data_IF_699179176805
#
_entry.id   IF_699179176805
#
_cell.length_a   1.000
_cell.length_b   1.000
_cell.length_c   1.000
_cell.angle_alpha   90.00
_cell.angle_beta   90.00
_cell.angle_gamma   90.00
#
_symmetry.space_group_name_H-M   'P 1'
#
loop_
_entity.id
_entity.type
_entity.pdbx_description
1 polymer ?
#
# COMPACT_ATOMS: atom_id res chain seq x y z
N UNK A 1 38.99 40.56 -56.17
CA UNK A 1 37.64 39.80 -56.43
C UNK A 1 37.35 38.26 -56.12
N UNK A 2 38.85 37.75 -56.25
CA UNK A 2 39.27 36.50 -55.63
C UNK A 2 39.02 35.55 -54.08
N UNK A 3 39.19 36.33 -53.14
CA UNK A 3 39.26 36.61 -51.69
C UNK A 3 38.08 36.12 -50.92
N UNK A 4 37.15 37.26 -51.13
CA UNK A 4 35.53 37.28 -50.98
C UNK A 4 34.77 35.95 -51.50
N UNK A 5 34.90 35.50 -52.53
CA UNK A 5 34.15 33.95 -52.76
C UNK A 5 35.02 32.74 -51.73
N UNK A 6 36.00 32.64 -51.77
CA UNK A 6 36.59 31.79 -50.79
C UNK A 6 36.25 31.79 -49.07
N UNK A 7 35.90 32.78 -48.89
CA UNK A 7 35.62 32.90 -47.42
C UNK A 7 34.01 32.60 -46.99
N UNK A 8 33.08 32.93 -48.19
CA UNK A 8 31.75 32.56 -48.52
C UNK A 8 31.73 31.35 -48.39
N UNK A 9 32.59 30.18 -48.97
CA UNK A 9 32.37 28.69 -49.14
C UNK A 9 33.21 27.98 -48.13
N UNK A 10 34.08 28.74 -47.41
CA UNK A 10 34.72 28.11 -46.36
C UNK A 10 33.31 28.16 -45.35
N UNK A 11 32.55 29.13 -44.87
CA UNK A 11 31.15 29.92 -44.01
C UNK A 11 30.15 28.75 -44.26
N UNK A 12 30.10 28.08 -44.76
CA UNK A 12 28.54 27.16 -45.57
C UNK A 12 29.27 26.04 -45.29
N UNK A 13 30.50 25.71 -46.10
CA UNK A 13 30.66 24.38 -45.24
C UNK A 13 31.01 23.82 -43.82
N UNK A 14 31.56 24.76 -42.81
CA UNK A 14 31.48 24.71 -41.99
C UNK A 14 29.84 24.76 -41.09
N UNK A 15 29.14 25.69 -41.87
CA UNK A 15 27.90 25.60 -41.20
C UNK A 15 27.16 24.40 -41.29
N UNK A 16 26.93 24.06 -42.66
CA UNK A 16 26.63 22.56 -42.50
C UNK A 16 27.01 21.45 -42.25
N UNK A 17 28.67 21.22 -41.39
CA UNK A 17 29.06 20.60 -41.29
C UNK A 17 28.61 21.01 -39.63
N UNK A 18 29.00 21.69 -38.76
CA UNK A 18 27.69 21.79 -37.51
C UNK A 18 26.40 21.80 -37.39
N UNK A 19 25.58 21.81 -38.72
CA UNK A 19 24.10 21.67 -38.48
C UNK A 19 24.01 19.98 -38.51
N UNK A 20 24.93 19.07 -39.23
CA UNK A 20 25.10 17.53 -39.35
C UNK A 20 25.55 17.05 -37.62
N UNK A 21 26.75 18.03 -37.61
CA UNK A 21 27.42 16.95 -36.48
C UNK A 21 25.90 17.65 -35.01
N UNK A 22 25.34 18.25 -35.02
CA UNK A 22 24.25 18.29 -34.16
C UNK A 22 22.85 17.81 -34.58
N UNK A 23 22.66 17.28 -35.65
CA UNK A 23 21.82 16.33 -35.97
C UNK A 23 22.38 15.20 -35.34
N UNK A 24 23.92 14.53 -35.66
CA UNK A 24 24.27 13.82 -34.69
C UNK A 24 23.76 13.45 -33.62
N UNK A 25 24.41 14.50 -33.01
CA UNK A 25 24.28 14.60 -31.42
C UNK A 25 22.80 14.85 -30.60
N UNK A 26 21.73 14.79 -31.39
CA UNK A 26 20.26 14.87 -31.25
C UNK A 26 19.88 13.92 -31.22
N UNK A 27 20.44 12.31 -31.96
CA UNK A 27 20.35 11.23 -31.61
C UNK A 27 20.43 11.14 -30.20
N UNK A 28 19.24 11.42 -29.52
CA UNK A 28 19.26 11.09 -27.89
C UNK A 28 18.85 9.15 -28.38
N UNK A 29 19.54 8.65 -27.58
CA UNK A 29 19.28 6.95 -27.08
C UNK A 29 18.41 6.92 -26.53
N UNK A 30 16.94 6.69 -27.40
CA UNK A 30 15.77 6.13 -27.15
C UNK A 30 15.86 5.67 -26.33
N UNK A 31 15.35 5.50 -24.96
CA UNK A 31 15.25 4.98 -23.78
C UNK A 31 14.54 3.88 -24.03
N UNK A 32 14.51 2.35 -24.16
CA UNK A 32 13.86 1.59 -24.29
C UNK A 32 13.48 0.53 -23.05
N UNK A 33 12.61 -0.40 -23.17
CA UNK A 33 12.32 -1.09 -21.77
C UNK A 33 12.91 -2.23 -21.76
N UNK A 34 13.18 -2.62 -20.82
CA UNK A 34 14.23 -3.84 -20.41
C UNK A 34 14.65 -4.87 -20.74
N UNK A 35 13.38 -5.38 -21.11
CA UNK A 35 12.99 -6.40 -21.68
C UNK A 35 12.91 -7.83 -20.58
N UNK A 36 12.91 -7.39 -19.16
CA UNK A 36 12.88 -8.29 -18.23
C UNK A 36 11.82 -8.74 -17.62
N UNK A 37 10.91 -7.57 -17.71
CA UNK A 37 9.41 -7.57 -17.45
C UNK A 37 8.16 -7.59 -18.17
N UNK A 38 6.89 -7.71 -18.10
CA UNK A 38 5.89 -7.38 -18.88
C UNK A 38 6.01 -6.46 -19.87
N UNK A 39 5.69 -6.17 -20.29
CA UNK A 39 5.10 -4.48 -21.52
C UNK A 39 3.57 -4.37 -22.15
N UNK A 40 3.56 -3.50 -21.23
CA UNK A 40 1.77 -3.39 -21.40
C UNK A 40 2.67 -1.71 -23.08
N UNK A 41 1.53 -1.86 -24.28
CA UNK A 41 1.77 -0.81 -25.12
C UNK A 41 0.32 -0.38 -24.95
N UNK A 42 0.17 0.72 -25.20
CA UNK A 42 -1.21 1.61 -25.11
C UNK A 42 -0.98 2.63 -26.25
N UNK A 43 -2.23 2.52 -26.83
CA UNK A 43 -2.11 4.25 -28.13
C UNK A 43 -3.75 4.63 -28.11
N UNK A 44 -3.15 5.87 -27.77
CA UNK A 44 -4.56 7.12 -27.44
C UNK A 44 -4.85 7.48 -28.89
N UNK A 45 -5.82 7.63 -29.04
CA UNK A 45 -7.02 8.07 -30.16
C UNK A 45 -6.82 10.08 -29.88
N UNK A 46 -6.56 10.38 -28.58
CA UNK A 46 -6.34 11.85 -28.31
C UNK A 46 -5.28 11.85 -26.78
N UNK A 47 -4.78 13.27 -26.98
CA UNK A 47 -4.14 13.55 -25.45
C UNK A 47 -4.93 13.11 -23.99
N UNK A 48 -3.99 12.58 -22.73
CA UNK A 48 -4.94 12.13 -21.80
C UNK A 48 -4.60 13.69 -20.88
N UNK A 49 -5.74 14.41 -21.21
CA UNK A 49 -5.42 15.55 -20.26
C UNK A 49 -6.40 15.94 -18.47
N UNK A 50 -7.31 14.57 -18.65
CA UNK A 50 -8.39 14.64 -17.50
C UNK A 50 -7.76 13.73 -16.65
N UNK A 51 -7.94 13.48 -15.35
CA UNK A 51 -8.57 12.70 -14.43
C UNK A 51 -9.74 12.18 -14.45
N UNK A 52 -10.67 12.90 -15.01
CA UNK A 52 -12.12 12.29 -14.88
C UNK A 52 -12.77 11.92 -15.94
N UNK A 53 -12.42 12.16 -17.49
CA UNK A 53 -12.90 12.08 -18.65
C UNK A 53 -12.20 11.20 -19.22
N UNK A 54 -12.20 9.61 -20.09
CA UNK A 54 -11.78 8.55 -20.63
C UNK A 54 -11.59 8.95 -21.90
N UNK A 55 -10.44 8.54 -22.67
CA UNK A 55 -9.75 8.51 -23.89
C UNK A 55 -10.22 7.30 -24.27
N UNK A 56 -10.57 6.99 -25.56
CA UNK A 56 -10.36 5.62 -25.88
C UNK A 56 -9.06 5.58 -26.70
N UNK A 57 -8.71 4.01 -26.15
CA UNK A 57 -7.36 4.02 -26.59
C UNK A 57 -7.17 1.64 -27.12
N UNK A 58 -6.35 1.64 -27.42
CA UNK A 58 -6.17 0.05 -27.81
C UNK A 58 -4.76 -0.29 -26.87
N UNK A 59 -4.93 -1.43 -26.66
CA UNK A 59 -3.35 -1.93 -25.63
C UNK A 59 -3.35 -3.33 -26.40
N UNK A 60 -1.95 -3.86 -25.82
CA UNK A 60 -1.96 -4.92 -26.21
C UNK A 60 -0.33 -5.37 -25.07
N UNK A 61 -0.88 -6.77 -24.77
CA UNK A 61 0.40 -7.09 -23.59
C UNK A 61 1.18 -8.09 -24.08
N UNK A 62 2.83 -7.40 -23.97
CA UNK A 62 3.92 -8.85 -24.24
C UNK A 62 4.65 -9.19 -23.06
N UNK A 63 4.20 -10.34 -22.60
CA UNK A 63 4.50 -10.92 -21.53
C UNK A 63 6.15 -11.14 -21.36
N UNK A 64 6.90 -11.14 -22.23
CA UNK A 64 8.68 -11.15 -22.59
C UNK A 64 9.07 -11.95 -22.44
N UNK A 65 8.38 -13.09 -23.12
CA UNK A 65 8.46 -15.13 -22.56
C UNK A 65 8.71 -15.15 -21.42
N UNK A 66 8.27 -14.14 -20.14
CA UNK A 66 7.81 -14.88 -19.01
C UNK A 66 7.12 -15.56 -18.26
N UNK A 67 7.74 -17.08 -18.12
CA UNK A 67 6.83 -18.05 -17.95
C UNK A 67 5.64 -17.71 -16.54
N UNK A 68 4.41 -18.54 -16.96
CA UNK A 68 3.28 -18.46 -16.39
C UNK A 68 2.62 -16.93 -16.99
N UNK A 69 2.86 -15.81 -18.02
CA UNK A 69 2.41 -14.99 -18.08
C UNK A 69 1.89 -15.34 -19.89
N UNK A 70 0.73 -14.87 -19.89
CA UNK A 70 0.33 -15.21 -21.62
C UNK A 70 0.13 -13.60 -21.74
N UNK A 71 0.28 -13.25 -23.25
CA UNK A 71 -0.03 -12.49 -24.40
C UNK A 71 -0.99 -12.17 -24.40
N UNK A 72 -1.68 -10.77 -24.14
CA UNK A 72 -3.00 -10.32 -25.04
C UNK A 72 -2.68 -9.53 -25.84
N UNK A 73 -3.18 -9.41 -27.37
CA UNK A 73 -3.45 -9.19 -28.24
C UNK A 73 -1.97 -9.00 -28.65
N UNK A 74 -1.91 -7.91 -30.09
CA UNK A 74 -0.34 -8.08 -30.49
C UNK A 74 -0.67 -6.48 -31.27
N UNK A 75 0.62 -5.83 -31.82
CA UNK A 75 0.56 -4.71 -32.97
C UNK A 75 -0.44 -4.86 -33.35
N UNK A 76 -0.63 -5.70 -34.13
CA UNK A 76 -1.86 -6.15 -35.47
C UNK A 76 -3.52 -6.07 -34.94
N UNK A 77 -3.20 -6.97 -33.60
CA UNK A 77 -5.06 -7.44 -33.20
C UNK A 77 -5.02 -6.70 -32.09
N UNK A 78 -4.70 -5.42 -31.87
CA UNK A 78 -4.82 -4.75 -29.79
C UNK A 78 -6.16 -5.30 -29.97
N UNK A 79 -6.74 -4.89 -28.25
CA UNK A 79 -7.76 -4.76 -27.45
C UNK A 79 -7.95 -3.29 -27.23
N UNK A 80 -9.54 -3.29 -27.22
CA UNK A 80 -9.64 -1.59 -26.77
C UNK A 80 -10.16 -1.55 -25.32
N UNK A 81 -9.51 -0.80 -25.14
CA UNK A 81 -9.74 -0.13 -23.69
C UNK A 81 -9.93 1.56 -23.72
N UNK A 82 -10.28 2.12 -22.50
CA UNK A 82 -10.30 3.80 -22.52
C UNK A 82 -9.24 3.90 -20.61
N UNK A 83 -8.34 5.02 -21.66
CA UNK A 83 -7.96 5.26 -20.33
C UNK A 83 -8.07 6.89 -20.18
N UNK A 84 -7.71 7.52 -18.54
CA UNK A 84 -7.66 8.24 -18.27
C UNK A 84 -6.72 8.74 -16.96
N UNK A 85 -6.49 10.11 -16.89
CA UNK A 85 -5.30 10.22 -15.66
C UNK A 85 -5.97 9.47 -14.24
N UNK A 86 -5.10 9.71 -13.24
CA UNK A 86 -5.56 9.40 -11.54
C UNK A 86 -4.55 10.08 -10.63
N UNK A 87 -5.03 9.69 -9.87
CA UNK A 87 -4.59 10.34 -8.56
C UNK A 87 -4.62 11.59 -8.23
N UNK A 88 -4.01 12.84 -7.21
CA UNK A 88 -4.70 13.97 -6.97
C UNK A 88 -2.96 15.24 -6.74
N UNK A 89 -2.48 14.80 -6.20
CA UNK A 89 -0.65 15.04 -5.82
C UNK A 89 -0.06 14.48 -7.06
N UNK A 90 0.17 13.21 -7.17
CA UNK A 90 0.49 12.88 -8.24
C UNK A 90 -0.14 13.60 -10.27
N UNK A 91 -1.22 13.97 -10.05
CA UNK A 91 -1.58 13.80 -11.33
C UNK A 91 -1.23 15.60 -11.49
N UNK A 92 -1.83 16.35 -10.80
CA UNK A 92 -1.38 17.88 -10.56
C UNK A 92 -0.26 18.38 -10.23
N UNK A 93 0.69 17.70 -9.35
CA UNK A 93 1.41 17.96 -9.01
C UNK A 93 2.99 18.23 -10.48
N UNK A 94 4.26 18.21 -9.64
CA UNK A 94 5.28 18.82 -10.79
C UNK A 94 5.61 17.61 -11.26
N UNK A 95 5.05 16.35 -12.01
CA UNK A 95 5.21 15.21 -11.96
C UNK A 95 4.87 14.97 -13.02
N UNK A 96 6.11 14.83 -14.42
CA UNK A 96 6.18 14.26 -15.98
C UNK A 96 5.86 13.08 -15.95
N UNK A 97 5.75 11.93 -15.03
CA UNK A 97 5.53 10.79 -15.21
C UNK A 97 4.41 10.56 -14.58
N UNK A 98 3.50 10.49 -15.05
CA UNK A 98 2.20 10.46 -14.42
C UNK A 98 1.71 9.14 -14.21
N UNK A 99 0.32 8.49 -13.48
CA UNK A 99 -0.46 7.35 -13.42
C UNK A 99 -1.51 7.34 -14.59
N UNK A 100 -2.11 6.19 -14.52
CA UNK A 100 -3.57 6.12 -15.10
C UNK A 100 -4.21 5.35 -14.64
N UNK A 101 -5.35 5.18 -14.94
CA UNK A 101 -6.79 4.38 -14.79
C UNK A 101 -7.12 3.84 -16.45
N UNK A 102 -7.13 2.71 -16.40
CA UNK A 102 -7.28 1.77 -17.93
C UNK A 102 -8.71 1.06 -17.03
N UNK A 103 -9.95 1.17 -17.78
CA UNK A 103 -10.86 0.36 -18.49
C UNK A 103 -11.06 -0.37 -19.38
N UNK A 104 -10.66 -2.04 -19.13
CA UNK A 104 -11.21 -2.50 -20.02
C UNK A 104 -12.74 -2.79 -20.84
N UNK A 105 -12.61 -2.90 -22.43
CA UNK A 105 -14.07 -3.12 -22.89
C UNK A 105 -14.70 -4.42 -22.36
N UNK A 106 -14.34 -5.44 -22.27
CA UNK A 106 -14.23 -6.96 -21.34
C UNK A 106 -13.59 -7.34 -20.43
N UNK A 107 -13.66 -7.87 -19.56
CA UNK A 107 -12.87 -7.91 -18.41
C UNK A 107 -11.55 -9.03 -18.55
N UNK A 108 -10.43 -9.10 -18.30
CA UNK A 108 -9.29 -9.54 -18.67
C UNK A 108 -8.45 -10.07 -17.62
N UNK A 109 -8.01 -11.48 -17.50
CA UNK A 109 -6.96 -12.09 -16.19
C UNK A 109 -5.78 -11.20 -16.93
N UNK A 110 -5.20 -10.08 -16.23
CA UNK A 110 -3.89 -9.70 -17.13
C UNK A 110 -2.94 -10.41 -15.84
N UNK A 111 -2.13 -10.75 -16.38
CA UNK A 111 -0.85 -11.28 -15.68
C UNK A 111 -1.19 -12.37 -14.54
N UNK A 112 -2.47 -13.19 -14.67
CA UNK A 112 -2.47 -14.01 -13.73
C UNK A 112 -3.25 -13.65 -12.61
N UNK A 113 -3.80 -12.06 -12.67
CA UNK A 113 -4.75 -11.01 -11.36
C UNK A 113 -5.87 -11.72 -12.21
N UNK A 114 -7.18 -12.16 -10.88
CA UNK A 114 -8.39 -12.20 -11.15
C UNK A 114 -8.85 -11.23 -12.56
N UNK A 115 -9.87 -11.63 -13.32
CA UNK A 115 -10.35 -11.12 -14.79
C UNK A 115 -11.27 -10.20 -14.29
N UNK A 116 -10.85 -8.97 -14.63
CA UNK A 116 -11.31 -7.26 -14.17
C UNK A 116 -11.61 -6.73 -15.26
N UNK A 117 -12.55 -5.51 -15.27
CA UNK A 117 -12.22 -4.49 -16.65
C UNK A 117 -11.39 -3.36 -15.92
N UNK A 118 -11.17 -3.05 -14.67
CA UNK A 118 -10.56 -1.96 -14.04
C UNK A 118 -9.19 -2.14 -13.45
N UNK A 119 -8.11 -1.15 -13.76
CA UNK A 119 -6.62 -1.38 -13.57
C UNK A 119 -6.58 0.07 -13.53
N UNK A 120 -5.56 0.16 -12.55
CA UNK A 120 -4.56 1.58 -12.44
C UNK A 120 -3.14 1.15 -12.97
N UNK A 121 -2.21 1.66 -13.56
CA UNK A 121 -1.03 1.88 -14.06
C UNK A 121 -0.62 2.71 -13.08
N UNK A 122 0.10 2.38 -11.56
CA UNK A 122 0.66 3.68 -10.87
C UNK A 122 1.94 3.84 -11.27
N UNK A 123 2.59 5.18 -10.81
CA UNK A 123 3.80 5.31 -11.83
C UNK A 123 4.83 5.95 -10.43
N UNK A 124 4.64 6.02 -9.07
CA UNK A 124 5.64 6.18 -7.87
C UNK A 124 6.31 7.16 -8.28
N UNK A 125 6.14 8.23 -9.09
CA UNK A 125 7.15 9.19 -9.17
C UNK A 125 7.58 10.11 -7.87
N UNK A 126 6.54 10.19 -6.91
CA UNK A 126 6.64 10.80 -5.22
C UNK A 126 7.73 10.13 -4.28
N UNK A 127 7.86 9.33 -4.38
CA UNK A 127 8.79 8.40 -3.33
C UNK A 127 9.99 8.28 -3.17
N UNK A 128 10.79 8.54 -4.31
CA UNK A 128 12.53 8.90 -4.04
C UNK A 128 12.68 7.19 -3.98
N UNK A 129 13.71 6.81 -3.53
CA UNK A 129 14.32 5.58 -3.70
C UNK A 129 13.32 4.77 -2.91
N UNK A 130 12.50 5.02 -2.12
CA UNK A 130 11.52 3.89 -1.58
C UNK A 130 10.04 4.06 -2.09
N UNK A 131 9.53 4.81 -3.55
CA UNK A 131 8.56 4.22 -4.16
C UNK A 131 7.90 3.03 -4.76
N UNK A 132 8.90 2.60 -5.29
CA UNK A 132 8.20 1.11 -5.76
C UNK A 132 8.18 0.39 -4.73
N UNK A 133 8.61 0.18 -3.27
CA UNK A 133 8.47 -1.07 -2.15
C UNK A 133 7.42 -0.40 -1.40
N UNK A 134 6.88 0.87 -1.32
CA UNK A 134 5.57 1.03 -0.54
C UNK A 134 4.71 0.66 -0.67
N UNK A 135 3.72 0.04 -1.73
CA UNK A 135 2.92 -0.71 -1.93
C UNK A 135 2.91 -1.87 -1.85
N UNK A 136 4.06 -2.19 -2.48
CA UNK A 136 4.45 -3.66 -2.45
C UNK A 136 4.48 -4.35 -1.42
N UNK A 137 5.11 -3.59 -0.42
CA UNK A 137 5.08 -4.17 1.10
C UNK A 137 4.24 -3.92 1.74
N UNK A 138 3.07 -3.03 1.74
CA UNK A 138 1.86 -3.03 2.64
C UNK A 138 0.81 -4.08 1.46
N UNK A 139 1.06 -4.35 0.21
CA UNK A 139 -0.10 -5.01 -0.10
C UNK A 139 0.60 -6.81 0.20
N UNK A 140 1.65 -6.40 0.06
CA UNK A 140 2.24 -8.13 0.66
C UNK A 140 1.77 -8.07 2.19
N UNK A 141 2.18 -7.87 3.06
CA UNK A 141 2.08 -7.16 4.74
C UNK A 141 0.06 -7.42 4.48
N UNK A 142 -0.33 -7.06 3.99
CA UNK A 142 -2.20 -6.88 3.95
C UNK A 142 -2.42 -8.66 3.85
N UNK A 143 -1.71 -9.57 2.85
CA UNK A 143 -1.93 -10.68 2.88
C UNK A 143 -1.64 -11.54 3.95
N UNK A 144 -0.16 -11.62 4.29
CA UNK A 144 0.69 -12.28 5.15
C UNK A 144 -0.18 -11.65 6.91
N UNK A 145 -0.75 -10.57 7.04
CA UNK A 145 -1.78 -10.10 8.37
C UNK A 145 -3.34 -10.99 8.41
N UNK A 146 -3.55 -11.66 6.64
CA UNK A 146 -5.19 -12.10 6.52
C UNK A 146 -5.96 -10.65 6.73
N UNK A 147 -6.00 -9.85 5.88
CA UNK A 147 -7.13 -8.85 5.46
C UNK A 147 -7.62 -9.57 4.26
N UNK A 148 -8.87 -9.64 4.05
CA UNK A 148 -9.85 -10.42 3.51
C UNK A 148 -9.98 -9.96 2.18
N UNK A 149 -9.64 -8.33 1.74
CA UNK A 149 -9.28 -8.43 0.62
C UNK A 149 -7.76 -7.68 0.17
N UNK A 150 -6.55 -7.61 -0.33
CA UNK A 150 -5.68 -7.16 -0.83
C UNK A 150 -5.45 -6.99 -2.34
N UNK A 151 -5.32 -5.54 -3.18
CA UNK A 151 -4.99 -5.78 -4.04
C UNK A 151 -3.72 -6.31 -4.84
N UNK A 152 -3.69 -7.02 -5.89
CA UNK A 152 -2.49 -7.79 -6.59
C UNK A 152 -2.20 -6.52 -7.09
N UNK A 153 -0.60 -6.47 -7.33
CA UNK A 153 -0.22 -5.51 -8.54
C UNK A 153 0.46 -6.39 -9.29
N UNK A 154 1.19 -6.11 -10.26
CA UNK A 154 2.25 -6.40 -11.22
C UNK A 154 3.11 -5.17 -11.90
N UNK A 155 4.84 -5.63 -11.33
CA UNK A 155 5.53 -4.39 -12.20
C UNK A 155 5.77 -4.77 -13.55
N UNK A 156 5.30 -3.92 -14.50
CA UNK A 156 5.21 -3.75 -15.36
C UNK A 156 5.83 -2.37 -16.59
N UNK A 157 6.41 -2.63 -17.35
CA UNK A 157 6.79 -1.20 -18.69
C UNK A 157 6.16 -1.21 -19.56
N UNK A 158 5.88 0.32 -19.41
CA UNK A 158 4.74 1.11 -20.04
C UNK A 158 5.36 1.88 -21.20
N UNK A 159 4.94 1.23 -22.59
CA UNK A 159 5.10 1.97 -23.69
C UNK A 159 3.62 2.97 -24.06
N UNK A 160 3.52 4.07 -24.23
CA UNK A 160 2.54 5.15 -24.33
C UNK A 160 2.63 5.43 -25.84
N UNK A 161 1.85 5.14 -26.80
CA UNK A 161 1.73 5.93 -28.29
C UNK A 161 3.43 5.68 -28.66
N UNK A 162 3.81 4.86 -28.65
CA UNK A 162 5.52 4.68 -28.99
C UNK A 162 6.44 5.17 -27.98
N UNK A 163 5.80 6.11 -26.81
CA UNK A 163 6.92 6.91 -26.35
C UNK A 163 7.11 5.46 -24.98
N UNK A 164 8.48 5.42 -24.43
CA UNK A 164 8.33 4.65 -22.93
C UNK A 164 8.50 5.34 -22.05
N UNK A 165 7.47 5.00 -21.49
CA UNK A 165 7.06 5.49 -20.03
C UNK A 165 7.57 4.87 -18.66
N UNK A 166 8.22 4.01 -18.45
CA UNK A 166 9.20 3.61 -17.77
C UNK A 166 8.44 2.49 -16.66
N UNK A 167 8.95 2.49 -16.23
CA UNK A 167 8.57 1.41 -15.13
C UNK A 167 7.22 1.42 -14.17
N UNK A 168 6.14 0.75 -14.27
CA UNK A 168 5.08 1.02 -14.14
C UNK A 168 4.41 -0.02 -12.91
N UNK A 169 3.30 -0.14 -12.44
CA UNK A 169 2.63 -1.28 -11.74
C UNK A 169 1.34 -1.28 -11.91
N UNK A 170 0.86 -2.06 -12.92
CA UNK A 170 -0.15 -2.52 -12.74
C UNK A 170 -1.28 -3.46 -11.84
N UNK A 171 -2.05 -2.59 -10.98
CA UNK A 171 -2.60 -3.04 -9.98
C UNK A 171 -4.15 -2.66 -10.02
N UNK A 172 -5.04 -3.68 -9.02
CA UNK A 172 -6.28 -3.88 -9.13
C UNK A 172 -6.53 -2.56 -8.35
N UNK A 173 -7.70 -1.97 -8.76
CA UNK A 173 -8.33 -1.04 -8.13
C UNK A 173 -9.40 -0.97 -6.95
N UNK A 174 -9.25 -0.55 -5.89
CA UNK A 174 -10.30 -0.56 -4.88
C UNK A 174 -11.94 -0.41 -5.31
N UNK A 175 -12.42 -1.99 -5.52
CA UNK A 175 -14.24 -1.73 -5.88
C UNK A 175 -14.79 -3.00 -5.09
N UNK A 176 -16.11 -2.56 -5.10
CA UNK A 176 -17.15 -3.81 -5.06
C UNK A 176 -16.82 -5.07 -6.21
N UNK A 177 -16.77 -6.20 -5.50
CA UNK A 177 -17.30 -7.43 -6.44
C UNK A 177 -16.60 -8.75 -5.96
N UNK A 178 -17.06 -9.54 -5.95
CA UNK A 178 -16.47 -10.85 -6.08
C UNK A 178 -14.82 -11.18 -5.69
N UNK A 179 -14.48 -11.14 -6.57
CA UNK A 179 -12.80 -11.06 -6.50
C UNK A 179 -11.87 -9.64 -6.25
N UNK A 180 -13.05 -8.78 -5.36
CA UNK A 180 -12.22 -7.33 -4.89
C UNK A 180 -12.91 -7.72 -3.51
N UNK A 181 -13.79 -6.11 -2.77
CA UNK A 181 -14.36 -5.92 -2.07
C UNK A 181 -15.52 -6.80 -2.29
N UNK A 182 -15.60 -8.12 -1.39
CA UNK A 182 -17.00 -9.27 -1.74
C UNK A 182 -17.73 -9.13 -0.96
N UNK A 183 -18.87 -8.22 -1.25
CA UNK A 183 -19.78 -8.10 -0.70
C UNK A 183 -21.21 -7.23 -1.15
N UNK A 184 -21.91 -7.36 -1.13
CA UNK A 184 -23.26 -7.03 -1.85
C UNK A 184 -23.34 -5.78 -2.42
N UNK A 185 -23.80 -5.74 -3.80
CA UNK A 185 -23.87 -4.56 -4.58
C UNK A 185 -24.88 -3.96 -4.53
N UNK A 186 -24.80 -2.67 -4.07
CA UNK A 186 -26.33 -1.27 -3.12
C UNK A 186 -26.42 -0.62 -5.01
N UNK A 187 -27.59 -0.94 -5.24
CA UNK A 187 -28.01 -0.12 -6.46
C UNK A 187 -27.81 1.84 -6.24
N UNK A 188 -27.79 2.37 -7.12
CA UNK A 188 -27.62 3.40 -7.33
C UNK A 188 -28.85 4.64 -7.13
N UNK A 189 -29.06 5.28 -6.53
CA UNK A 189 -30.40 5.55 -5.24
C UNK A 189 -31.58 4.47 -4.92
N UNK A 190 -30.78 3.43 -4.47
CA UNK A 190 -31.69 3.08 -3.54
C UNK A 190 -32.67 3.48 -2.63
N UNK A 191 -33.84 3.00 -2.40
CA UNK A 191 -34.36 3.49 -1.60
C UNK A 191 -35.04 2.39 -0.28
N UNK A 192 -35.37 1.03 -0.58
CA UNK A 192 -35.42 -0.23 0.28
C UNK A 192 -34.89 0.11 1.24
N UNK A 193 -35.04 0.08 2.54
CA UNK A 193 -34.50 0.05 3.62
C UNK A 193 -33.84 -1.28 4.75
N UNK A 194 -34.17 -2.35 3.82
CA UNK A 194 -33.49 -3.72 3.91
C UNK A 194 -32.20 -3.34 3.18
N UNK A 195 -32.36 -3.31 1.54
CA UNK A 195 -31.23 -3.12 1.01
C UNK A 195 -29.78 -2.16 1.02
N UNK A 196 -30.42 -1.19 1.73
CA UNK A 196 -29.66 0.09 2.05
C UNK A 196 -28.75 -0.02 3.34
N UNK A 197 -29.04 -1.48 3.92
CA UNK A 197 -28.41 -1.86 4.98
C UNK A 197 -26.81 -1.96 4.71
N UNK A 198 -26.33 -2.50 3.91
CA UNK A 198 -25.03 -2.44 3.39
C UNK A 198 -24.72 -2.67 2.02
N UNK A 199 -23.37 -3.13 1.51
CA UNK A 199 -22.67 -2.91 0.06
C UNK A 199 -22.35 -1.49 0.01
N UNK A 200 -21.72 -1.15 1.31
CA UNK A 200 -21.32 0.10 1.24
C UNK A 200 -19.56 0.32 1.41
N UNK A 201 -18.80 0.89 0.31
CA UNK A 201 -17.49 0.95 0.15
C UNK A 201 -17.54 2.84 0.39
N UNK A 202 -16.10 2.96 1.48
CA UNK A 202 -16.19 4.17 1.86
C UNK A 202 -14.98 4.47 2.40
N UNK A 203 -14.93 5.70 2.07
CA UNK A 203 -12.76 6.15 2.62
C UNK A 203 -12.64 7.25 3.48
N UNK A 204 -12.26 7.15 4.57
CA UNK A 204 -11.63 8.22 5.10
C UNK A 204 -10.73 9.09 4.37
N UNK A 205 -10.78 10.09 4.37
CA UNK A 205 -10.35 10.78 3.10
C UNK A 205 -10.54 12.70 3.80
N UNK A 206 -9.80 13.21 4.72
CA UNK A 206 -9.65 14.41 5.42
C UNK A 206 -9.56 15.57 4.53
N UNK A 207 -8.17 15.36 3.85
CA UNK A 207 -7.60 15.91 2.77
C UNK A 207 -8.03 16.27 1.50
N UNK A 208 -8.85 15.34 0.75
CA UNK A 208 -9.26 15.39 -0.29
C UNK A 208 -10.76 16.27 -0.59
N UNK A 209 -11.35 17.20 -1.05
CA UNK A 209 -12.51 17.37 -1.34
C UNK A 209 -13.17 16.89 -2.68
N UNK A 210 -14.38 15.68 -2.48
CA UNK A 210 -14.94 15.23 -2.91
C UNK A 210 -16.31 15.52 -3.11
N UNK A 211 -17.02 15.61 -4.65
CA UNK A 211 -18.64 15.66 -4.59
C UNK A 211 -19.03 14.64 -3.95
N UNK A 212 -18.90 13.20 -3.26
CA UNK A 212 -18.96 12.39 -3.05
C UNK A 212 -18.81 12.40 -1.95
N UNK A 213 -18.99 13.17 -0.92
CA UNK A 213 -18.49 13.58 0.85
C UNK A 213 -20.02 13.44 1.44
N UNK A 214 -19.81 12.91 2.98
CA UNK A 214 -20.66 13.17 3.86
C UNK A 214 -19.63 13.86 5.37
N UNK A 215 -19.78 14.69 5.63
CA UNK A 215 -19.48 15.80 6.58
C UNK A 215 -20.60 15.14 7.84
N UNK A 216 -19.77 14.02 8.42
CA UNK A 216 -20.65 13.95 10.17
C UNK A 216 -20.52 14.77 10.94
N UNK A 217 -21.08 15.50 11.60
CA UNK A 217 -21.36 16.98 12.60
C UNK A 217 -21.28 15.82 13.71
N UNK A 218 -20.84 16.08 14.91
CA UNK A 218 -21.07 15.13 16.89
C UNK A 218 -20.87 16.50 17.31
N UNK A 219 -22.09 16.60 17.85
CA UNK A 219 -22.17 17.16 19.02
C UNK A 219 -21.44 17.51 20.30
N UNK A 220 -21.08 18.29 20.57
CA UNK A 220 -19.63 18.50 21.48
C UNK A 220 -18.59 17.92 21.15
N UNK A 221 -18.03 18.13 19.84
CA UNK A 221 -16.98 17.40 19.57
C UNK A 221 -16.30 18.44 18.73
N UNK A 222 -15.01 18.41 18.42
CA UNK A 222 -14.44 18.88 17.04
C UNK A 222 -14.40 18.38 15.88
N UNK A 223 -15.34 17.33 15.41
CA UNK A 223 -14.79 16.77 14.16
C UNK A 223 -15.63 17.19 12.77
N UNK A 224 -15.70 18.78 13.01
CA UNK A 224 -15.97 19.69 12.22
C UNK A 224 -15.33 19.03 10.76
N UNK A 225 -14.25 17.92 10.39
CA UNK A 225 -13.51 17.91 9.55
C UNK A 225 -13.15 16.63 8.89
N UNK A 226 -14.08 15.32 10.01
CA UNK A 226 -14.09 14.36 9.46
C UNK A 226 -14.56 13.80 8.33
N UNK A 227 -14.12 13.55 6.99
CA UNK A 227 -15.01 13.57 5.98
C UNK A 227 -14.80 11.92 5.45
N UNK A 228 -15.80 11.38 4.92
CA UNK A 228 -15.45 10.26 4.73
C UNK A 228 -16.50 10.26 2.97
N UNK A 229 -15.70 10.22 1.68
CA UNK A 229 -15.89 9.88 0.40
C UNK A 229 -16.58 8.22 0.69
N UNK A 230 -18.04 8.23 -0.80
CA UNK A 230 -18.14 6.67 -0.67
C UNK A 230 -18.07 6.52 -2.25
N UNK A 231 -17.54 5.27 -2.47
CA UNK A 231 -17.64 4.55 -3.60
C UNK A 231 -18.39 4.01 -3.87
N UNK A 232 -19.05 3.08 -3.42
CA UNK A 232 -20.29 2.34 -3.94
C UNK A 232 -21.06 2.39 -3.01
N UNK A 233 -22.61 2.82 -3.29
CA UNK A 233 -22.84 3.21 -4.75
C UNK A 233 -22.23 4.73 -5.20
N UNK A 234 -22.35 5.08 -6.79
CA UNK A 234 -21.49 6.12 -6.61
C UNK A 234 -22.83 7.07 -6.46
N UNK A 235 -24.07 6.84 -6.54
CA UNK A 235 -25.11 8.05 -6.49
C UNK A 235 -25.86 7.46 -5.29
N UNK A 236 -26.13 8.48 -4.41
CA UNK A 236 -26.93 8.04 -3.12
C UNK A 236 -28.40 8.90 -3.29
N UNK A 237 -29.94 8.28 -2.90
CA UNK A 237 -30.81 8.59 -2.25
C UNK A 237 -30.71 9.17 -1.24
N UNK A 238 -31.53 10.06 -0.98
CA UNK A 238 -31.78 10.62 0.63
C UNK A 238 -31.90 9.53 1.38
N UNK A 239 -32.74 8.44 1.22
CA UNK A 239 -32.46 7.43 2.36
C UNK A 239 -31.07 6.55 2.23
N UNK A 240 -30.30 6.39 1.55
CA UNK A 240 -29.17 6.07 1.74
C UNK A 240 -27.89 6.77 2.18
N UNK A 241 -27.97 8.60 1.42
CA UNK A 241 -27.44 9.45 2.81
C UNK A 241 -28.02 9.58 3.91
N UNK A 242 -29.25 9.39 4.36
CA UNK A 242 -29.09 9.47 5.44
C UNK A 242 -28.70 8.46 6.64
N UNK A 243 -29.06 7.25 5.95
CA UNK A 243 -28.63 5.89 6.35
C UNK A 243 -26.87 6.12 6.95
N UNK A 244 -25.99 6.20 5.73
CA UNK A 244 -24.72 6.27 6.00
C UNK A 244 -23.96 7.16 6.78
N UNK A 245 -24.84 8.47 6.70
CA UNK A 245 -25.05 9.30 7.56
C UNK A 245 -25.12 9.49 9.30
N UNK A 246 -26.18 8.92 9.86
CA UNK A 246 -26.46 7.72 10.15
C UNK A 246 -25.24 7.10 10.86
N UNK A 247 -24.85 5.75 10.06
CA UNK A 247 -24.45 5.36 10.45
C UNK A 247 -22.52 5.40 11.03
N UNK A 248 -22.12 6.52 10.06
CA UNK A 248 -20.44 7.18 10.63
C UNK A 248 -21.16 7.63 11.88
N UNK A 249 -22.09 8.48 12.26
CA UNK A 249 -22.40 9.54 13.36
C UNK A 249 -22.36 8.41 14.46
N UNK A 250 -22.91 7.00 14.18
CA UNK A 250 -22.92 6.18 15.23
C UNK A 250 -21.84 5.81 15.87
N UNK A 251 -20.81 4.88 14.71
CA UNK A 251 -19.58 5.15 14.93
C UNK A 251 -18.40 6.06 15.89
N UNK A 252 -18.47 7.62 15.40
CA UNK A 252 -17.93 8.22 15.52
C UNK A 252 -18.44 8.77 17.35
N UNK A 253 -19.45 8.44 17.49
CA UNK A 253 -20.13 8.58 18.88
C UNK A 253 -19.43 7.69 19.86
N UNK A 254 -19.97 5.97 19.68
CA UNK A 254 -18.79 5.01 20.57
C UNK A 254 -17.64 5.19 20.56
N UNK A 255 -16.76 5.70 19.58
CA UNK A 255 -15.60 6.16 19.34
C UNK A 255 -14.64 7.09 19.93
N UNK A 256 -16.10 8.79 20.24
CA UNK A 256 -15.05 9.58 20.64
C UNK A 256 -15.96 9.96 21.93
N UNK A 257 -17.32 9.51 22.62
CA UNK A 257 -17.58 10.46 23.59
C UNK A 257 -17.96 8.97 24.72
N UNK A 258 -18.04 7.73 23.70
CA UNK A 258 -18.14 6.59 25.53
C UNK A 258 -17.58 6.64 26.24
N UNK A 259 -17.24 6.02 26.93
CA UNK A 259 -16.21 5.12 27.78
C UNK A 259 -15.26 4.32 27.26
N UNK A 260 -14.06 4.01 27.57
CA UNK A 260 -12.92 3.47 26.83
C UNK A 260 -12.88 1.83 27.30
N UNK A 261 -13.39 1.65 28.61
CA UNK A 261 -13.62 0.26 28.57
C UNK A 261 -14.99 -0.52 28.75
N UNK A 262 -15.74 0.25 27.30
CA UNK A 262 -16.91 -0.37 27.16
C UNK A 262 -16.37 -0.66 25.50
N UNK A 263 -17.38 -1.71 25.58
CA UNK A 263 -17.15 -2.40 24.03
C UNK A 263 -18.11 -2.39 23.21
N UNK A 264 -19.22 -1.15 23.34
CA UNK A 264 -20.04 -0.83 22.32
C UNK A 264 -19.85 -0.07 21.10
N UNK A 265 -18.40 0.20 20.67
CA UNK A 265 -17.83 0.50 19.59
C UNK A 265 -17.65 -0.73 18.44
N UNK A 266 -17.34 -2.12 19.02
CA UNK A 266 -16.96 -3.24 18.62
C UNK A 266 -18.49 -3.46 17.45
N UNK A 267 -19.46 -3.01 17.99
CA UNK A 267 -20.89 -3.33 16.99
C UNK A 267 -20.68 -2.21 15.43
N UNK A 268 -20.27 -1.06 15.53
CA UNK A 268 -20.23 -0.45 14.50
C UNK A 268 -18.36 -0.25 13.99
N UNK A 269 -17.78 -1.28 14.45
CA UNK A 269 -16.03 -1.35 14.03
C UNK A 269 -15.50 -2.79 14.32
N UNK A 270 -15.58 -3.76 13.09
CA UNK A 270 -14.68 -5.00 13.43
C UNK A 270 -13.31 -4.78 13.97
N UNK A 271 -13.58 -5.32 14.94
CA UNK A 271 -11.95 -5.52 16.28
C UNK A 271 -11.02 -6.04 15.23
N UNK A 272 -11.26 -7.09 14.65
CA UNK A 272 -9.80 -7.95 14.07
C UNK A 272 -9.76 -7.24 12.47
N UNK A 273 -10.37 -6.73 11.64
CA UNK A 273 -10.35 -6.14 10.39
C UNK A 273 -9.48 -5.04 10.62
N UNK A 274 -10.04 -4.16 11.47
CA UNK A 274 -9.24 -2.95 12.42
C UNK A 274 -7.76 -3.32 12.78
N UNK A 275 -7.38 -4.39 13.92
CA UNK A 275 -6.40 -4.74 14.37
C UNK A 275 -5.70 -4.83 13.28
N UNK A 276 -6.15 -5.96 12.37
CA UNK A 276 -4.79 -6.24 10.84
C UNK A 276 -4.64 -5.02 10.24
N UNK A 277 -5.84 -4.01 10.03
CA UNK A 277 -4.84 -2.73 8.90
C UNK A 277 -4.54 -1.99 9.55
N UNK A 278 -4.52 -1.77 11.18
CA UNK A 278 -3.44 -0.80 11.76
C UNK A 278 -2.26 -1.48 11.89
N UNK A 279 -2.03 -3.01 12.24
CA UNK A 279 -0.49 -3.55 12.19
C UNK A 279 0.34 -3.30 10.61
N UNK A 280 -0.23 -3.58 9.64
CA UNK A 280 0.13 -2.98 8.79
C UNK A 280 0.43 -1.57 8.54
N UNK A 281 -0.28 -1.11 8.72
CA UNK A 281 0.17 0.95 8.73
C UNK A 281 1.27 1.28 9.40
N UNK A 282 1.09 0.56 11.05
CA UNK A 282 1.50 0.83 11.95
C UNK A 282 3.25 0.07 11.31
N UNK A 283 3.90 -0.88 11.00
CA UNK A 283 4.89 -1.80 10.53
C UNK A 283 5.38 -1.04 9.73
N UNK A 284 4.69 -0.30 8.82
CA UNK A 284 5.36 0.27 7.57
C UNK A 284 5.47 2.04 7.98
N UNK A 285 5.28 2.31 8.84
CA UNK A 285 4.68 3.70 9.40
C UNK A 285 4.67 4.86 8.55
N UNK A 286 3.50 4.39 8.11
CA UNK A 286 2.28 4.82 7.16
C UNK A 286 1.47 6.27 7.33
N UNK A 287 2.03 7.23 7.84
CA UNK A 287 2.09 8.17 9.08
C UNK A 287 0.25 9.03 8.16
N UNK A 288 -0.18 8.90 6.86
CA UNK A 288 -1.22 9.23 6.54
C UNK A 288 -2.48 8.17 6.55
N UNK A 289 -2.30 7.07 7.13
CA UNK A 289 -3.32 6.05 7.56
C UNK A 289 -4.24 6.59 8.37
N UNK A 290 -5.16 6.42 8.27
CA UNK A 290 -6.56 7.34 8.72
C UNK A 290 -6.91 8.62 8.81
N UNK A 291 -5.96 9.17 8.18
CA UNK A 291 -6.18 10.55 7.30
C UNK A 291 -7.45 10.54 6.11
N UNK A 292 -6.20 9.90 5.13
CA UNK A 292 -6.42 9.56 4.09
C UNK A 292 -6.75 8.28 2.91
N UNK A 293 -7.42 8.00 2.34
CA UNK A 293 -6.99 6.92 1.70
C UNK A 293 -7.24 5.68 2.13
N UNK A 294 -7.91 5.60 3.68
CA UNK A 294 -8.70 4.80 4.66
C UNK A 294 -9.88 4.43 3.98
N UNK A 295 -9.53 2.79 3.27
CA UNK A 295 -10.82 2.91 3.18
C UNK A 295 -11.47 1.62 4.19
N UNK A 296 -13.40 1.67 4.44
CA UNK A 296 -13.90 1.13 4.77
C UNK A 296 -15.16 0.29 4.14
N UNK A 297 -15.27 -1.32 4.47
CA UNK A 297 -16.23 -1.58 3.45
C UNK A 297 -17.51 -2.19 4.47
N UNK A 298 -18.58 -2.39 4.12
CA UNK A 298 -19.86 -3.14 5.54
C UNK A 298 -20.71 -3.90 4.55
N UNK A 299 -20.77 -4.98 4.69
CA UNK A 299 -21.64 -6.23 3.65
C UNK A 299 -23.44 -6.02 4.48
N UNK A 300 -24.35 -6.18 3.92
CA UNK A 300 -25.69 -6.50 3.95
C UNK A 300 -25.92 -7.23 4.76
N UNK A 301 -26.82 -6.54 6.04
CA UNK A 301 -27.01 -7.09 7.25
C UNK A 301 -26.15 -7.24 8.53
N UNK A 302 -24.78 -6.91 8.32
CA UNK A 302 -23.72 -6.32 9.33
C UNK A 302 -24.03 -5.04 9.79
N UNK A 303 -23.72 -4.90 11.16
CA UNK A 303 -23.45 -3.84 11.60
C UNK A 303 -21.99 -2.81 11.58
N UNK A 304 -21.00 -3.66 11.82
CA UNK A 304 -19.78 -3.21 11.94
C UNK A 304 -19.29 -2.89 10.35
N UNK A 305 -18.21 -1.85 10.84
CA UNK A 305 -17.30 -1.58 9.24
C UNK A 305 -16.19 -2.22 9.67
N UNK A 306 -15.65 -2.47 8.60
CA UNK A 306 -14.39 -3.24 8.20
C UNK A 306 -13.25 -2.52 7.70
N UNK A 307 -12.21 -2.13 8.50
CA UNK A 307 -11.05 -1.14 7.53
C UNK A 307 -10.44 -2.05 6.52
N UNK A 308 -9.82 -1.67 5.71
CA UNK A 308 -9.36 -2.14 4.59
C UNK A 308 -10.50 -1.55 2.96
N UNK A 309 -9.93 -2.39 1.99
CA UNK A 309 -8.86 -2.75 1.91
C UNK A 309 -7.20 -1.63 1.65
N UNK A 310 -6.24 -1.93 1.84
CA UNK A 310 -5.46 -1.07 1.59
C UNK A 310 -4.95 -0.40 0.16
N UNK A 311 -4.76 0.80 0.48
CA UNK A 311 -4.58 1.79 -0.77
C UNK A 311 -3.21 2.52 -0.54
N UNK A 312 -3.20 3.47 -1.80
CA UNK A 312 -2.14 4.60 -1.23
C UNK A 312 -1.25 4.72 -0.49
N UNK A 313 0.02 4.15 -0.21
CA UNK A 313 0.92 3.89 1.26
C UNK A 313 1.79 4.84 0.45
N UNK A 314 1.75 6.15 -0.51
CA UNK A 314 2.42 6.54 -0.42
C UNK A 314 3.44 7.29 0.78
N UNK A 315 3.36 7.21 1.93
CA UNK A 315 3.81 7.81 3.27
C UNK A 315 4.12 6.40 3.66
N UNK A 316 4.54 5.77 3.04
CA UNK A 316 5.38 4.15 3.79
C UNK A 316 6.54 4.48 3.80
N UNK A 317 7.45 3.82 4.41
CA UNK A 317 8.65 3.62 4.97
C UNK A 317 9.62 5.18 5.16
N UNK A 318 8.48 6.18 5.77
CA UNK A 318 8.97 7.27 5.55
C UNK A 318 10.51 7.77 6.90
N UNK A 319 11.30 8.47 6.09
CA UNK A 319 12.54 8.20 6.75
C UNK A 319 12.67 9.09 8.00
N UNK A 320 11.68 10.23 7.36
CA UNK A 320 11.65 11.64 8.55
C UNK A 320 10.94 11.52 10.12
N UNK A 321 10.56 10.24 10.19
CA UNK A 321 10.17 10.55 11.25
C UNK A 321 10.59 9.58 12.62
N UNK A 322 10.30 9.61 13.52
CA UNK A 322 11.16 8.64 14.73
C UNK A 322 10.66 7.55 14.72
N UNK A 323 11.37 6.20 14.63
CA UNK A 323 10.70 5.01 14.48
C UNK A 323 10.49 4.42 16.24
N UNK A 324 10.30 5.19 17.39
CA UNK A 324 10.27 5.10 18.81
C UNK A 324 9.12 5.21 18.98
N UNK A 325 7.94 5.86 18.17
CA UNK A 325 6.86 5.89 18.58
C UNK A 325 5.30 5.60 17.77
N UNK A 326 4.39 5.35 18.15
CA UNK A 326 3.08 4.62 17.00
C UNK A 326 2.88 6.13 16.48
N UNK A 327 2.44 5.71 15.10
CA UNK A 327 1.88 6.66 13.99
C UNK A 327 1.22 7.23 14.26
N UNK A 328 0.10 7.24 15.24
CA UNK A 328 -1.31 7.76 15.71
C UNK A 328 -0.74 9.14 16.92
N UNK A 329 0.62 8.92 17.59
CA UNK A 329 1.28 9.95 18.21
C UNK A 329 1.60 10.95 17.37
N UNK A 330 2.22 11.05 16.02
CA UNK A 330 2.40 11.52 15.28
C UNK A 330 1.36 13.01 14.65
N UNK A 331 1.61 13.70 15.46
CA UNK A 331 0.68 15.05 14.63
C UNK A 331 1.32 15.57 13.53
N UNK A 332 0.64 16.21 12.52
CA UNK A 332 1.23 16.50 11.11
C UNK A 332 1.46 18.46 11.87
N UNK A 333 2.91 18.61 12.03
CA UNK A 333 2.61 19.88 12.68
C UNK A 333 2.76 21.03 12.13
N UNK A 334 2.27 21.03 10.52
CA UNK A 334 1.98 21.72 9.60
C UNK A 334 0.51 21.99 9.33
N UNK A 335 -0.38 21.56 9.52
CA UNK A 335 -1.83 22.08 8.56
C UNK A 335 -2.98 21.83 9.77
N UNK A 336 -3.83 22.47 10.02
CA UNK A 336 -5.28 22.16 10.71
C UNK A 336 -6.04 21.31 10.15
N UNK A 337 -5.85 20.87 9.20
CA UNK A 337 -6.44 20.44 8.17
C UNK A 337 -6.25 18.44 8.64
N UNK A 338 -5.09 18.07 9.26
CA UNK A 338 -4.97 17.00 9.29
C UNK A 338 -5.02 16.07 10.95
N UNK A 339 -5.56 17.14 11.75
CA UNK A 339 -5.69 16.88 13.45
C UNK A 339 -6.49 15.96 13.93
N UNK A 340 -7.30 15.33 12.84
CA UNK A 340 -7.78 14.20 12.63
C UNK A 340 -7.83 12.66 12.42
N UNK A 341 -6.81 12.17 13.26
CA UNK A 341 -7.40 10.71 13.56
C UNK A 341 -7.39 9.90 14.21
N UNK A 342 -8.81 9.49 13.71
CA UNK A 342 -9.53 8.54 14.47
C UNK A 342 -8.92 7.45 15.47
N UNK A 343 -7.33 6.89 14.72
CA UNK A 343 -6.75 6.11 15.74
C UNK A 343 -5.98 6.50 17.14
N UNK A 344 -6.05 8.26 17.20
CA UNK A 344 -5.42 8.20 18.85
C UNK A 344 -6.70 8.33 19.78
N UNK A 345 -8.07 7.78 19.36
CA UNK A 345 -9.22 7.97 19.77
C UNK A 345 -8.98 5.90 20.14
N UNK A 346 -9.52 5.35 19.05
CA UNK A 346 -9.47 3.92 18.78
C UNK A 346 -8.23 3.25 19.76
N UNK A 347 -6.87 3.94 20.00
CA UNK A 347 -5.42 3.34 20.73
C UNK A 347 -6.35 3.35 22.24
N UNK A 348 -6.94 4.08 22.23
CA UNK A 348 -7.26 4.83 24.05
C UNK A 348 -8.05 3.39 24.54
N UNK A 349 -8.59 2.40 23.27
CA UNK A 349 -9.80 1.00 24.12
C UNK A 349 -8.76 -0.17 24.23
N UNK A 350 -8.66 -0.17 25.63
CA UNK A 350 -7.84 -1.48 25.99
C UNK A 350 -8.46 -3.24 24.93
N UNK A 351 -9.38 -2.88 24.85
CA UNK A 351 -9.68 -4.53 24.30
C UNK A 351 -9.05 -4.11 22.68
N UNK A 352 -9.04 -3.22 21.98
CA UNK A 352 -8.16 -2.94 21.01
C UNK A 352 -6.56 -3.21 21.06
N UNK A 353 -6.26 -2.59 22.02
CA UNK A 353 -4.85 -2.90 22.32
C UNK A 353 -4.20 -4.16 23.01
N UNK A 354 -5.31 -5.17 23.23
CA UNK A 354 -5.06 -6.42 23.21
C UNK A 354 -5.02 -7.23 22.38
N UNK A 355 -6.10 -7.06 21.32
CA UNK A 355 -6.17 -7.54 20.35
C UNK A 355 -5.02 -7.41 19.37
N UNK A 356 -4.50 -6.41 19.21
CA UNK A 356 -3.67 -5.97 18.33
C UNK A 356 -2.37 -6.44 18.95
N UNK A 357 -2.01 -6.54 19.95
CA UNK A 357 -0.59 -7.69 20.97
C UNK A 357 -0.70 -8.42 20.40
N UNK A 358 -2.01 -9.43 20.55
CA UNK A 358 -2.02 -10.97 20.25
C UNK A 358 -1.86 -11.38 18.86
N UNK A 359 -2.15 -10.56 17.73
CA UNK A 359 -1.98 -10.41 16.41
C UNK A 359 -0.38 -10.75 16.36
N UNK A 360 0.20 -9.47 16.96
CA UNK A 360 1.75 -9.11 16.74
C UNK A 360 2.46 -10.27 17.54
N UNK A 361 1.99 -11.20 18.46
CA UNK A 361 2.92 -12.16 18.93
C UNK A 361 2.65 -13.34 18.37
N UNK A 362 1.25 -13.67 17.80
CA UNK A 362 1.16 -14.84 16.74
C UNK A 362 1.75 -14.53 15.36
N UNK A 363 1.77 -13.59 14.75
CA UNK A 363 2.38 -13.41 13.56
C UNK A 363 3.69 -12.32 12.94
N UNK A 364 4.48 -11.57 13.96
CA UNK A 364 5.40 -11.41 14.26
C UNK A 364 6.72 -11.97 13.78
N UNK A 365 6.86 -13.36 14.16
CA UNK A 365 8.10 -14.19 14.22
C UNK A 365 7.90 -14.75 13.06
N UNK A 366 6.79 -14.73 11.66
CA UNK A 366 6.76 -15.50 10.12
C UNK A 366 6.84 -13.90 9.77
N UNK A 367 6.17 -12.78 9.73
CA UNK A 367 6.06 -11.62 8.58
C UNK A 367 7.57 -11.61 8.75
N UNK A 368 8.05 -10.74 9.02
CA UNK A 368 9.43 -10.51 9.23
C UNK A 368 9.88 -10.63 8.08
N UNK A 369 10.82 -12.24 8.72
CA UNK A 369 11.36 -13.13 7.53
C UNK A 369 10.66 -13.09 6.19
N UNK A 370 9.82 -12.83 6.37
CA UNK A 370 8.60 -13.50 5.27
C UNK A 370 8.94 -12.37 3.92
N UNK A 371 8.44 -11.08 4.57
CA UNK A 371 8.75 -9.84 4.17
C UNK A 371 9.96 -9.32 3.51
N UNK A 372 10.85 -9.44 4.39
CA UNK A 372 12.53 -9.75 4.08
C UNK A 372 12.60 -10.33 2.67
N UNK A 373 12.44 -11.48 2.37
CA UNK A 373 12.69 -12.07 1.56
C UNK A 373 12.00 -11.74 0.62
N UNK A 374 10.81 -11.64 0.71
CA UNK A 374 9.55 -11.69 -0.90
C UNK A 374 10.34 -9.35 -1.38
N UNK A 375 10.77 -8.72 -0.83
CA UNK A 375 10.74 -7.35 -0.99
C UNK A 375 12.55 -7.50 -1.43
N UNK A 376 13.36 -8.33 -1.14
CA UNK A 376 14.66 -8.82 -1.93
C UNK A 376 14.57 -9.42 -2.93
N UNK A 377 13.39 -10.63 -3.15
CA UNK A 377 13.24 -10.91 -4.16
C UNK A 377 13.00 -10.13 -5.60
N UNK A 378 11.70 -9.36 -5.23
CA UNK A 378 11.18 -8.20 -6.00
C UNK A 378 12.13 -7.19 -6.14
N UNK A 379 13.31 -7.04 -5.42
CA UNK A 379 14.03 -5.67 -5.85
C UNK A 379 14.90 -6.36 -7.26
N UNK A 380 15.29 -7.56 -6.79
CA UNK A 380 15.99 -8.18 -7.73
C UNK A 380 15.16 -8.51 -9.20
N UNK A 381 14.05 -8.67 -8.93
CA UNK A 381 13.39 -8.81 -10.36
C UNK A 381 13.12 -7.39 -10.83
N UNK A 382 12.91 -6.25 -10.39
CA UNK A 382 12.69 -5.05 -11.08
C UNK A 382 13.69 -4.21 -11.70
N UNK A 383 14.96 -4.46 -11.19
CA UNK A 383 16.50 -4.22 -10.98
C UNK A 383 16.30 -3.53 -12.39
N UNK A 384 16.47 -4.05 -13.61
CA UNK A 384 16.89 -3.61 -14.94
C UNK A 384 15.83 -2.84 -15.75
N UNK A 385 14.60 -3.21 -15.46
CA UNK A 385 13.15 -2.03 -15.20
C UNK A 385 13.69 -0.94 -14.65
N UNK A 386 14.01 -1.13 -13.14
CA UNK A 386 14.02 0.21 -12.26
C UNK A 386 15.75 1.47 -13.10
N UNK A 387 16.56 0.68 -13.42
CA UNK A 387 17.81 1.25 -14.07
C UNK A 387 17.00 2.17 -15.46
N UNK A 388 16.40 1.36 -16.32
CA UNK A 388 15.70 1.84 -17.60
C UNK A 388 14.83 3.39 -16.97
N UNK A 389 13.95 3.26 -16.09
CA UNK A 389 13.18 3.81 -15.17
C UNK A 389 14.03 5.40 -15.06
N UNK A 390 14.79 4.97 -14.44
CA UNK A 390 15.76 6.19 -13.81
C UNK A 390 16.51 6.94 -15.01
N UNK A 391 16.93 5.92 -16.53
CA UNK A 391 17.32 6.28 -17.31
C UNK A 391 16.45 8.00 -18.23
N UNK A 392 15.54 7.19 -18.01
CA UNK A 392 14.07 8.17 -18.17
C UNK A 392 13.72 9.05 -17.45
N UNK A 393 13.65 9.27 -16.10
CA UNK A 393 12.89 10.16 -15.17
C UNK A 393 14.04 9.93 -14.28
N UNK A 394 15.37 10.35 -14.05
CA UNK A 394 16.67 10.44 -13.07
C UNK A 394 16.06 11.68 -11.73
N UNK A 395 14.73 12.64 -12.01
CA UNK A 395 14.37 13.12 -10.70
C UNK A 395 13.45 11.62 -9.65
N UNK A 396 12.76 11.06 -10.04
CA UNK A 396 12.28 10.08 -9.91
C UNK A 396 11.99 8.25 -9.61
N UNK A 397 12.59 8.08 -8.41
CA UNK A 397 12.51 6.72 -7.85
C UNK A 397 14.19 6.19 -7.93
N UNK A 398 14.90 5.32 -8.26
CA UNK A 398 16.35 4.76 -8.02
C UNK A 398 16.49 3.73 -9.41
N UNK A 399 17.77 4.31 -9.37
CA UNK A 399 19.05 3.25 -10.65
C UNK A 399 18.68 2.15 -9.56
N UNK A 400 19.58 2.03 -8.28
CA UNK A 400 19.71 0.82 -7.54
C UNK A 400 18.82 0.22 -6.76
N UNK A 401 17.90 -0.97 -6.89
CA UNK A 401 17.09 -1.13 -5.94
C UNK A 401 17.61 -2.24 -4.47
N UNK A 402 18.99 -2.50 -5.04
CA UNK A 402 19.43 -3.62 -3.97
C UNK A 402 19.68 -2.28 -2.60
N UNK A 403 20.02 -1.03 -3.05
CA UNK A 403 20.14 0.39 -1.88
C UNK A 403 19.13 0.89 -1.75
N UNK A 404 18.23 0.57 -2.68
CA UNK A 404 16.83 1.22 -2.02
C UNK A 404 16.06 0.01 -1.25
N UNK A 405 16.21 -1.33 -1.39
CA UNK A 405 15.22 -2.02 -0.52
C UNK A 405 15.92 -2.30 1.02
N UNK A 406 17.04 -1.96 0.90
CA UNK A 406 18.34 -1.52 1.91
C UNK A 406 17.71 -1.16 2.95
N UNK A 407 17.51 0.22 2.42
CA UNK A 407 17.29 1.37 3.33
C UNK A 407 15.30 0.91 3.80
N UNK A 408 14.45 0.51 2.91
CA UNK A 408 13.28 -0.01 3.41
C UNK A 408 13.61 -0.44 4.58
N UNK A 409 13.93 -1.84 3.91
CA UNK A 409 14.12 -2.88 5.69
C UNK A 409 15.09 -2.32 6.46
N UNK A 410 15.98 -1.32 6.65
CA UNK A 410 16.69 -0.86 7.95
C UNK A 410 15.27 -0.02 8.54
N UNK A 411 14.54 0.17 7.80
CA UNK A 411 13.32 1.50 8.40
C UNK A 411 12.18 0.50 9.07
N UNK A 412 11.90 -0.90 8.60
CA UNK A 412 10.93 -1.97 8.70
C UNK A 412 11.89 -2.53 10.22
N UNK A 413 13.08 -2.65 10.47
CA UNK A 413 13.90 -3.18 11.37
C UNK A 413 13.84 -2.21 12.42
N UNK A 414 14.09 -1.03 12.25
CA UNK A 414 14.04 -0.10 13.29
C UNK A 414 12.62 -0.18 13.99
N UNK A 415 11.64 0.14 13.00
CA UNK A 415 10.16 0.12 13.53
C UNK A 415 9.67 -1.09 14.51
N UNK A 416 10.07 -2.30 13.90
CA UNK A 416 9.97 -3.58 14.28
C UNK A 416 10.89 -3.92 16.03
N UNK A 417 11.64 -3.40 16.43
CA UNK A 417 12.45 -3.16 17.24
C UNK A 417 11.53 -2.12 17.94
N UNK A 418 11.38 -1.31 17.71
CA UNK A 418 10.00 -0.53 18.75
C UNK A 418 9.07 -1.43 18.78
N UNK A 419 8.04 -1.90 18.13
CA UNK A 419 6.95 -2.94 18.42
C UNK A 419 7.87 -4.13 19.08
N UNK A 420 8.49 -3.96 19.06
CA UNK A 420 8.89 -5.98 20.18
C UNK A 420 8.50 -5.36 21.59
N UNK A 421 9.43 -4.05 21.70
CA UNK A 421 9.58 -3.58 22.81
C UNK A 421 8.26 -3.58 23.71
N UNK A 422 7.16 -2.53 22.42
CA UNK A 422 5.80 -2.39 22.97
C UNK A 422 4.74 -3.48 23.55
N UNK A 423 5.23 -4.48 22.46
CA UNK A 423 3.63 -5.41 22.20
C UNK A 423 4.47 -6.89 22.67
N UNK A 424 5.58 -7.01 22.82
CA UNK A 424 5.85 -8.32 23.22
C UNK A 424 6.00 -8.71 24.59
N UNK A 425 6.50 -7.69 25.79
CA UNK A 425 6.62 -7.27 26.93
C UNK A 425 5.51 -7.72 27.97
N UNK A 426 4.43 -7.54 27.27
CA UNK A 426 3.35 -7.82 28.08
C UNK A 426 2.24 -8.96 28.20
N UNK A 427 2.92 -10.01 27.08
CA UNK A 427 1.72 -10.60 26.75
C UNK A 427 2.54 -12.03 27.23
N UNK A 428 3.25 -11.99 27.59
CA UNK A 428 4.51 -13.62 28.27
C UNK A 428 3.70 -13.67 29.70
N UNK A 429 3.63 -12.28 30.34
CA UNK A 429 3.52 -13.45 31.90
C UNK A 429 4.73 -12.94 32.71
N UNK A 430 6.04 -13.24 32.13
CA UNK A 430 6.99 -13.62 32.37
C UNK A 430 7.98 -12.12 31.95
N UNK A 431 8.48 -11.11 32.93
CA UNK A 431 9.32 -10.08 32.92
C UNK A 431 10.11 -10.62 31.98
N UNK A 432 10.88 -9.94 30.96
CA UNK A 432 11.40 -10.66 30.00
C UNK A 432 13.03 -10.07 30.92
N UNK A 433 13.42 -11.48 31.18
CA UNK A 433 14.72 -11.34 32.20
C UNK A 433 15.91 -10.61 30.99
N UNK A 434 15.86 -9.50 30.82
CA UNK A 434 17.21 -9.04 30.64
C UNK A 434 18.77 -10.19 30.89
N UNK A 435 18.64 -10.96 30.06
CA UNK A 435 20.35 -11.38 29.94
C UNK A 435 20.96 -10.54 30.62
N UNK A 436 21.31 -10.35 32.25
CA UNK A 436 22.42 -10.08 33.08
C UNK A 436 23.18 -11.88 33.00
N UNK A 437 23.89 -11.78 32.18
CA UNK A 437 24.60 -13.26 32.57
C UNK A 437 23.94 -14.35 32.50
N UNK A 438 24.51 -15.33 31.45
CA UNK A 438 24.04 -16.36 31.31
C UNK A 438 23.87 -17.67 32.82
N UNK A 439 22.26 -17.44 32.94
CA UNK A 439 21.93 -17.97 34.10
C UNK A 439 21.61 -19.32 34.48
N UNK A 440 22.92 -20.14 34.96
CA UNK A 440 23.11 -21.25 34.79
C UNK A 440 22.26 -22.02 35.53
N UNK A 441 20.92 -21.35 35.80
CA UNK A 441 19.92 -21.99 37.06
C UNK A 441 18.81 -22.94 36.21
N UNK A 442 18.58 -24.24 36.63
CA UNK A 442 17.32 -25.21 35.80
C UNK A 442 16.41 -24.77 36.62
N UNK A 443 15.16 -24.62 35.86
CA UNK A 443 13.40 -25.06 36.23
C UNK A 443 13.14 -26.04 35.53
N UNK A 444 12.22 -26.76 36.86
CA UNK A 444 11.12 -27.52 35.91
C UNK A 444 9.89 -26.68 35.04
N UNK A 445 9.21 -27.98 34.44
CA UNK A 445 7.96 -27.41 34.09
C UNK A 445 6.83 -26.46 34.74
N UNK A 446 7.12 -26.31 35.91
CA UNK A 446 5.98 -25.91 36.41
C UNK A 446 6.97 -24.00 36.96
N UNK A 447 7.73 -23.66 36.65
CA UNK A 447 8.89 -23.22 36.72
C UNK A 447 9.36 -22.78 38.14
N UNK A 448 9.49 -23.58 38.69
CA UNK A 448 10.23 -23.90 40.29
C UNK A 448 11.88 -23.84 40.01
N UNK A 449 12.55 -23.70 40.60
CA UNK A 449 14.21 -23.38 40.35
C UNK A 449 14.41 -24.57 41.40
N UNK A 450 15.44 -25.64 40.50
CA UNK A 450 16.07 -26.59 41.19
C UNK A 450 17.89 -26.34 41.23
N UNK A 451 17.79 -26.74 42.53
CA UNK A 451 19.10 -26.27 43.14
C UNK A 451 20.60 -27.58 42.71
N UNK A 452 21.00 -27.51 42.17
CA UNK A 452 21.80 -27.96 41.43
C UNK A 452 21.83 -29.41 40.62
N UNK A 453 23.26 -29.42 39.98
CA UNK A 453 22.79 -30.68 38.88
C UNK A 453 22.29 -32.11 39.44
N UNK A 454 22.90 -32.56 40.63
CA UNK A 454 23.60 -33.74 41.31
C UNK A 454 22.13 -34.32 41.63
N UNK A 455 20.76 -34.06 41.47
CA UNK A 455 19.50 -34.42 42.17
C UNK A 455 18.64 -34.39 41.47
N UNK A 456 18.71 -34.18 39.93
CA UNK A 456 17.82 -34.26 39.01
C UNK A 456 16.98 -35.24 38.18
N UNK A 457 15.91 -36.03 38.48
CA UNK A 457 15.84 -36.83 37.93
C UNK A 457 15.38 -36.90 36.26
N UNK A 458 15.49 -38.23 35.91
CA UNK A 458 15.36 -38.20 34.13
C UNK A 458 13.96 -37.37 34.03
N UNK A 459 14.24 -36.82 33.09
CA UNK A 459 12.85 -35.27 32.81
C UNK A 459 13.36 -34.66 31.56
N UNK A 460 12.15 -33.53 31.26
CA UNK A 460 12.65 -32.34 30.48
C UNK A 460 12.97 -31.06 31.75
N UNK A 461 13.40 -30.16 31.81
CA UNK A 461 13.87 -29.22 32.17
C UNK A 461 14.17 -27.71 31.40
N UNK A 462 14.30 -26.64 32.13
CA UNK A 462 14.37 -25.19 31.35
C UNK A 462 15.15 -24.77 31.89
N UNK A 463 16.35 -24.52 30.79
CA UNK A 463 18.30 -23.72 31.19
C UNK A 463 18.32 -22.84 30.31
N UNK A 464 18.14 -21.88 30.43
CA UNK A 464 19.17 -20.49 29.71
C UNK A 464 17.40 -20.44 28.77
N UNK A 465 16.41 -20.06 29.06
CA UNK A 465 15.37 -20.37 28.22
C UNK A 465 14.72 -21.09 27.20
N UNK A 466 15.68 -22.24 27.28
CA UNK A 466 16.18 -23.57 26.84
C UNK A 466 15.65 -24.92 27.20
N UNK A 467 14.52 -25.83 26.44
CA UNK A 467 14.35 -27.09 26.95
C UNK A 467 15.63 -27.96 27.07
N UNK A 468 15.64 -28.81 28.12
CA UNK A 468 16.64 -29.47 27.67
C UNK A 468 16.10 -30.81 28.46
N UNK A 469 16.65 -31.84 27.70
CA UNK A 469 16.75 -33.49 28.25
C UNK A 469 17.69 -33.84 28.88
N UNK A 470 17.16 -34.61 30.43
CA UNK A 470 18.19 -35.03 31.34
C UNK A 470 17.95 -36.86 31.52
N UNK A 471 19.04 -37.42 30.55
CA UNK A 471 18.75 -38.71 30.93
C UNK A 471 19.72 -39.07 32.03
N UNK A 472 19.04 -40.11 33.11
CA UNK A 472 20.42 -41.05 33.96
C UNK A 472 20.22 -42.06 33.39
N UNK A 473 21.77 -42.38 32.39
CA UNK A 473 22.11 -44.08 32.62
C UNK A 473 22.31 -44.61 34.15
N UNK A 474 21.19 -45.59 33.53
CA UNK A 474 21.01 -46.65 34.56
C UNK A 474 22.76 -47.34 34.46
N UNK A 475 23.59 -47.07 36.60
CA UNK A 475 24.63 -47.72 36.70
C UNK A 475 24.10 -49.16 36.83
#
# INVERSE_FOLDING_TARGET
>A
MTVEKTMKTIGTKHFFLLLLLNMAFSAARAVSYSGTLPVVFINTTSAIESKTDYVDATFYLDPMGIDGYEAIGSADDPFPLKIRGRGNYTWYGPFEKKAYKIKLESGLPLLGMPKNKHFALLAHADGGQTAFFRNTAGFELGRLVGLEFTPQQRPVELVLNGDYRGLYFLTETVRVGQRRVNIAEQQNRETDPELITGGWLVEIDNVNESWHQIIPSLAGTELTRFRVTYHSPDTLSTAQRQYLSNQIKSMLRTVYVADKNDTEWEQFIDLDALARYYLVVEMLDHVEAFLGSCYLYKDRGEMAWKFGPLWDLGHAFNGWHPKNRFLYQYKHETSADWDICIMEELAKFPRLQERIKELWNDLSPTIYPTLTTYLRNFAAQIADAAACDYERWPDYGTADTNVAVKYCLNLLEQKQQFLENQWSSDYSGIEKIVEKQPNHSIYDLQGRRLNRHENLKSGIYLKGGKKILIRKTAK
#
